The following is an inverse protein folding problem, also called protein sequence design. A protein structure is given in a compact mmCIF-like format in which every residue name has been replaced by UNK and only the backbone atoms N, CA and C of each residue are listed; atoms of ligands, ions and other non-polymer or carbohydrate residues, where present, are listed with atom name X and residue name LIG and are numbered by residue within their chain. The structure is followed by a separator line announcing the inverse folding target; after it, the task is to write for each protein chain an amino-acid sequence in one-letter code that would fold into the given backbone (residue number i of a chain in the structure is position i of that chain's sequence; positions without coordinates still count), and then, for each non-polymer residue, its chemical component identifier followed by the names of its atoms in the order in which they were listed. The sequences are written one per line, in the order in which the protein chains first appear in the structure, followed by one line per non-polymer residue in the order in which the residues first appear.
data_IF_228664714179
#
_entry.id   IF_228664714179
#
_cell.length_a   1.000
_cell.length_b   1.000
_cell.length_c   1.000
_cell.angle_alpha   90.00
_cell.angle_beta   90.00
_cell.angle_gamma   90.00
#
_symmetry.space_group_name_H-M   'P 1'
#
loop_
_entity.id
_entity.type
_entity.pdbx_description
1 polymer ?
#
# COMPACT_ATOMS: atom_id res chain seq x y z
N UNK A 1 58.11 -17.74 -23.50
CA UNK A 1 57.06 -16.47 -23.84
C UNK A 1 56.04 -16.23 -22.90
N UNK A 2 56.67 -15.82 -21.37
CA UNK A 2 55.55 -14.84 -20.80
C UNK A 2 54.01 -15.65 -19.86
N UNK A 3 54.35 -15.76 -18.68
CA UNK A 3 53.15 -15.43 -17.71
C UNK A 3 53.12 -14.55 -16.55
N UNK A 4 52.61 -13.42 -17.42
CA UNK A 4 52.65 -12.32 -16.24
C UNK A 4 51.56 -12.64 -14.86
N UNK A 5 52.65 -12.62 -13.73
CA UNK A 5 52.23 -12.45 -12.72
C UNK A 5 51.15 -11.28 -12.37
N UNK A 6 49.64 -11.66 -12.51
CA UNK A 6 48.56 -10.99 -11.71
C UNK A 6 48.91 -10.97 -9.99
N UNK A 7 49.51 -9.85 -9.79
CA UNK A 7 49.20 -9.61 -8.50
C UNK A 7 47.82 -9.44 -7.75
N UNK A 8 47.06 -10.29 -7.37
CA UNK A 8 45.84 -10.67 -6.28
C UNK A 8 46.55 -9.51 -4.89
N UNK A 9 45.90 -8.35 -4.68
CA UNK A 9 46.11 -7.73 -3.66
C UNK A 9 45.21 -8.29 -2.70
N UNK A 10 45.87 -9.10 -2.03
CA UNK A 10 44.62 -9.73 -0.60
C UNK A 10 44.48 -8.63 0.22
N UNK A 11 43.09 -7.99 0.21
CA UNK A 11 42.85 -6.93 1.21
C UNK A 11 42.48 -7.57 2.88
N UNK A 12 43.72 -7.03 3.49
CA UNK A 12 43.36 -7.55 4.91
C UNK A 12 41.91 -7.99 5.56
N UNK A 13 41.58 -9.10 6.86
CA UNK A 13 39.91 -8.40 7.06
C UNK A 13 40.27 -6.91 7.64
N UNK A 14 41.10 -6.71 8.32
CA UNK A 14 41.61 -5.56 9.35
C UNK A 14 41.07 -4.45 8.65
N UNK A 15 41.35 -3.93 7.42
CA UNK A 15 41.49 -2.93 6.24
C UNK A 15 40.17 -3.25 5.89
N UNK A 16 38.97 -3.96 6.01
CA UNK A 16 37.54 -3.52 5.44
C UNK A 16 37.07 -3.55 6.70
N UNK A 17 37.31 -3.94 7.72
CA UNK A 17 36.67 -3.06 8.90
C UNK A 17 37.13 -2.03 9.36
N UNK A 18 38.02 -1.44 9.25
CA UNK A 18 38.46 -0.08 9.03
C UNK A 18 37.77 0.83 8.07
N UNK A 19 37.58 0.09 6.83
CA UNK A 19 37.00 1.00 6.07
C UNK A 19 35.55 0.96 6.25
N UNK A 20 34.29 0.08 6.73
CA UNK A 20 33.68 0.11 7.50
C UNK A 20 33.47 0.67 8.44
N UNK A 21 33.86 1.17 9.85
CA UNK A 21 34.02 2.11 10.39
C UNK A 21 34.00 3.99 10.25
N UNK A 22 35.10 3.72 9.18
CA UNK A 22 35.39 5.13 8.42
C UNK A 22 33.92 5.29 7.92
N UNK A 23 33.26 4.39 6.53
CA UNK A 23 31.73 4.81 6.04
C UNK A 23 30.80 5.31 7.19
N UNK A 24 30.63 4.12 8.55
CA UNK A 24 29.68 4.64 9.08
C UNK A 24 29.72 6.15 9.93
N UNK A 25 30.94 6.47 10.11
CA UNK A 25 31.01 8.05 11.09
C UNK A 25 31.38 9.02 9.73
N UNK A 26 31.50 8.51 8.46
CA UNK A 26 31.26 9.62 7.15
C UNK A 26 29.61 9.55 7.73
N UNK A 27 28.69 8.45 7.09
CA UNK A 27 27.02 8.72 7.42
C UNK A 27 26.60 9.42 8.49
N UNK A 28 27.26 8.87 9.81
CA UNK A 28 26.83 10.02 10.68
C UNK A 28 26.91 11.33 10.71
N UNK A 29 28.13 11.83 10.29
CA UNK A 29 28.36 13.43 9.92
C UNK A 29 27.73 13.71 9.48
N UNK A 30 27.31 13.34 7.91
CA UNK A 30 26.22 13.73 7.08
C UNK A 30 25.12 13.73 7.34
N UNK A 31 24.23 13.16 8.51
CA UNK A 31 23.62 13.40 8.95
C UNK A 31 22.92 14.42 9.92
N UNK A 32 24.69 14.65 10.63
CA UNK A 32 24.53 15.62 11.80
C UNK A 32 24.77 16.93 10.58
N UNK A 33 24.77 17.29 9.33
CA UNK A 33 25.27 18.48 8.97
C UNK A 33 23.88 19.03 8.04
N UNK A 34 22.65 18.31 8.34
CA UNK A 34 21.54 18.77 7.86
C UNK A 34 20.98 19.86 8.58
N UNK A 35 21.71 21.19 8.52
CA UNK A 35 21.13 22.66 9.26
C UNK A 35 20.82 23.31 8.00
N UNK A 36 19.74 23.84 7.71
CA UNK A 36 19.21 24.49 6.65
C UNK A 36 20.11 25.37 5.65
N UNK A 37 20.85 25.30 4.72
CA UNK A 37 21.24 26.41 3.83
C UNK A 37 20.55 27.41 3.51
N UNK A 38 19.31 27.78 3.99
CA UNK A 38 18.84 29.12 3.53
C UNK A 38 17.41 28.80 4.67
N UNK A 39 16.95 30.01 5.21
CA UNK A 39 16.12 30.30 5.95
C UNK A 39 14.54 30.56 5.52
N UNK A 40 14.51 30.17 3.91
CA UNK A 40 13.49 29.88 3.31
C UNK A 40 13.16 28.66 2.60
N UNK A 41 14.48 28.00 2.53
CA UNK A 41 14.47 26.37 2.65
C UNK A 41 14.65 25.16 3.74
N UNK A 42 13.31 24.72 3.56
CA UNK A 42 12.63 23.83 4.54
C UNK A 42 12.71 22.42 3.95
N UNK A 43 13.70 21.96 4.50
CA UNK A 43 13.91 20.45 4.41
C UNK A 43 12.50 19.36 4.72
N UNK A 44 12.24 18.88 3.22
CA UNK A 44 10.91 18.01 3.60
C UNK A 44 11.53 17.09 4.10
N UNK A 45 10.43 16.08 4.85
CA UNK A 45 10.60 15.68 6.20
C UNK A 45 11.36 14.10 5.00
N UNK A 46 12.36 13.76 5.45
CA UNK A 46 13.24 12.57 4.20
C UNK A 46 11.93 11.25 4.98
N UNK A 47 11.93 11.13 2.84
CA UNK A 47 10.73 10.11 2.71
C UNK A 47 11.59 8.95 3.17
N UNK A 48 10.99 7.95 4.38
CA UNK A 48 11.60 6.76 4.47
C UNK A 48 10.89 6.01 3.56
N UNK A 49 11.44 5.16 3.15
CA UNK A 49 10.98 3.81 2.32
C UNK A 49 10.78 2.59 2.77
N UNK A 50 9.87 1.41 2.83
CA UNK A 50 9.82 0.67 3.10
C UNK A 50 10.40 -0.54 2.63
N UNK A 51 11.73 -1.21 2.50
CA UNK A 51 12.19 -1.81 2.48
C UNK A 51 11.77 -3.22 2.04
N UNK A 52 11.41 -3.93 0.99
CA UNK A 52 10.72 -5.52 0.38
C UNK A 52 11.79 -6.24 1.37
N UNK A 53 11.15 -7.16 1.46
CA UNK A 53 11.85 -8.48 2.34
C UNK A 53 11.33 -9.85 2.42
N UNK A 54 11.76 -11.15 2.45
CA UNK A 54 11.52 -12.28 2.12
C UNK A 54 10.14 -12.46 2.48
N UNK A 55 10.03 -12.16 3.84
CA UNK A 55 9.24 -12.87 4.53
C UNK A 55 7.49 -12.04 4.27
N UNK A 56 8.08 -10.59 3.70
CA UNK A 56 6.73 -9.45 3.40
C UNK A 56 6.71 -9.98 2.07
N UNK A 57 7.07 -10.68 1.16
CA UNK A 57 6.95 -11.33 0.21
C UNK A 57 6.13 -12.70 -0.09
N UNK A 58 6.76 -13.57 0.84
CA UNK A 58 5.62 -14.63 1.01
C UNK A 58 4.45 -14.11 1.91
N UNK A 59 4.44 -13.34 2.02
CA UNK A 59 3.14 -12.24 3.24
C UNK A 59 1.91 -12.09 2.33
N UNK A 60 2.43 -10.98 1.17
CA UNK A 60 2.00 -10.09 0.44
C UNK A 60 2.43 -10.60 -1.47
N UNK A 61 2.14 -11.52 -1.21
CA UNK A 61 2.42 -12.29 -3.03
C UNK A 61 1.74 -11.41 -3.77
N UNK A 62 1.27 -10.25 -4.23
CA UNK A 62 1.69 -8.83 -4.90
C UNK A 62 1.97 -7.25 -4.63
N UNK A 63 3.12 -7.86 -3.77
CA UNK A 63 3.80 -6.63 -3.49
C UNK A 63 4.35 -6.47 -4.14
N UNK A 64 5.10 -6.70 -4.93
CA UNK A 64 6.06 -6.09 -6.44
C UNK A 64 5.12 -6.07 -7.53
N UNK A 65 4.44 -6.48 -7.37
CA UNK A 65 2.86 -5.96 -8.54
C UNK A 65 2.62 -4.53 -8.87
N UNK A 66 2.75 -4.27 -10.10
CA UNK A 66 1.97 -3.01 -10.64
C UNK A 66 0.36 -2.79 -10.24
N UNK A 67 -0.15 -2.34 -9.52
CA UNK A 67 -1.62 -2.75 -9.38
C UNK A 67 -2.13 -1.28 -10.56
N UNK A 68 -1.50 -0.65 -10.90
CA UNK A 68 -2.05 0.41 -12.22
C UNK A 68 -1.99 -0.46 -13.78
N UNK A 69 -1.06 -1.57 -13.81
CA UNK A 69 -0.97 -1.86 -14.88
C UNK A 69 -1.56 -3.63 -15.41
N UNK A 70 -2.20 -4.35 -14.36
CA UNK A 70 -2.14 -5.56 -14.26
C UNK A 70 -3.44 -5.62 -13.39
N UNK A 71 -4.94 -4.86 -13.75
CA UNK A 71 -6.00 -5.26 -13.07
C UNK A 71 -6.65 -6.88 -13.02
N UNK A 72 -7.05 -7.25 -12.07
CA UNK A 72 -7.55 -8.12 -11.98
C UNK A 72 -8.56 -8.53 -13.41
N UNK A 73 -8.97 -9.72 -13.47
CA UNK A 73 -9.66 -10.24 -14.53
C UNK A 73 -11.23 -9.72 -13.86
N UNK A 74 -12.12 -9.96 -14.86
CA UNK A 74 -13.21 -9.74 -14.40
C UNK A 74 -13.68 -11.37 -13.70
N UNK A 75 -12.94 -12.62 -14.39
CA UNK A 75 -13.54 -13.98 -13.43
C UNK A 75 -12.94 -13.71 -12.10
N UNK A 76 -11.46 -13.47 -11.88
CA UNK A 76 -10.47 -13.44 -10.52
C UNK A 76 -11.45 -12.70 -9.94
N UNK A 77 -11.82 -11.15 -10.05
CA UNK A 77 -12.53 -10.22 -9.34
C UNK A 77 -13.50 -10.85 -8.99
N UNK A 78 -14.69 -11.24 -9.93
CA UNK A 78 -15.75 -12.21 -9.03
C UNK A 78 -15.83 -13.25 -8.03
N UNK A 79 -14.52 -14.20 -8.29
CA UNK A 79 -14.05 -15.23 -7.40
C UNK A 79 -13.80 -14.99 -5.73
N UNK A 80 -13.11 -13.47 -5.98
CA UNK A 80 -12.54 -12.96 -4.89
C UNK A 80 -13.77 -12.35 -3.98
N UNK A 81 -14.45 -11.71 -4.93
CA UNK A 81 -15.93 -10.56 -4.01
C UNK A 81 -16.79 -11.78 -3.74
N UNK A 82 -17.12 -12.76 -4.74
CA UNK A 82 -18.03 -13.58 -3.85
C UNK A 82 -17.66 -14.72 -2.64
N UNK A 83 -16.63 -14.70 -2.34
CA UNK A 83 -16.01 -15.52 -1.17
C UNK A 83 -15.97 -14.68 0.18
N UNK A 84 -16.59 -13.60 -0.46
CA UNK A 84 -17.03 -12.28 1.08
C UNK A 84 -18.52 -12.35 1.29
N UNK A 85 -19.20 -12.51 1.74
CA UNK A 85 -20.38 -12.06 2.26
C UNK A 85 -20.66 -10.57 2.35
N UNK A 86 -22.25 -10.39 2.44
CA UNK A 86 -22.51 -9.08 2.14
C UNK A 86 -23.00 -8.44 3.20
N UNK A 87 -22.76 -7.39 3.87
CA UNK A 87 -22.90 -6.63 5.02
C UNK A 87 -24.39 -6.23 5.09
N UNK A 88 -25.30 -6.49 5.64
CA UNK A 88 -26.78 -6.25 5.72
C UNK A 88 -26.31 -4.75 6.17
N UNK A 89 -25.68 -4.06 6.89
CA UNK A 89 -25.66 -2.61 7.18
C UNK A 89 -25.56 -1.12 6.03
N UNK A 90 -24.60 -1.88 4.81
CA UNK A 90 -24.42 -1.40 3.68
C UNK A 90 -25.57 -1.66 2.76
N UNK A 91 -26.04 -0.40 2.93
CA UNK A 91 -27.54 0.26 1.47
C UNK A 91 -26.68 0.59 0.01
N UNK A 92 -26.68 -0.36 -0.98
CA UNK A 92 -26.25 0.30 -1.92
C UNK A 92 -27.50 0.77 -2.62
N UNK A 93 -27.89 1.59 -2.77
CA UNK A 93 -28.72 2.24 -3.71
C UNK A 93 -28.24 3.52 -4.84
N UNK A 94 -27.76 3.35 -5.78
CA UNK A 94 -27.47 4.45 -6.97
C UNK A 94 -28.69 5.11 -7.25
N UNK A 95 -29.29 6.30 -7.38
CA UNK A 95 -30.25 7.17 -8.02
C UNK A 95 -30.46 6.37 -9.08
N UNK A 96 -31.63 6.22 -9.51
CA UNK A 96 -31.70 6.06 -10.65
C UNK A 96 -31.69 7.44 -11.98
N UNK A 97 -30.81 7.30 -12.91
CA UNK A 97 -30.71 8.16 -13.87
C UNK A 97 -31.96 8.45 -14.33
N UNK A 98 -32.46 9.88 -14.98
CA UNK A 98 -33.69 10.16 -16.01
C UNK A 98 -33.40 9.77 -17.33
N UNK A 99 -34.43 8.93 -17.80
CA UNK A 99 -34.06 8.23 -18.94
C UNK A 99 -33.89 9.67 -20.57
N UNK A 100 -34.02 11.19 -19.95
CA UNK A 100 -33.91 12.05 -20.90
C UNK A 100 -32.47 12.34 -21.04
N UNK A 101 -31.52 11.67 -20.13
CA UNK A 101 -29.75 12.09 -19.93
C UNK A 101 -29.10 11.89 -21.47
N UNK A 102 -28.38 12.51 -21.62
CA UNK A 102 -27.36 12.31 -23.15
C UNK A 102 -25.94 10.93 -22.48
N UNK A 103 -25.99 10.58 -24.20
CA UNK A 103 -25.31 9.52 -24.19
C UNK A 103 -23.97 9.49 -23.24
N UNK A 104 -23.31 10.58 -23.10
CA UNK A 104 -22.77 10.92 -22.28
C UNK A 104 -22.54 10.93 -20.74
N UNK A 105 -23.67 11.47 -20.82
CA UNK A 105 -23.74 11.21 -19.03
C UNK A 105 -24.32 9.99 -18.52
N UNK A 106 -24.78 9.19 -19.61
CA UNK A 106 -25.35 7.81 -18.84
C UNK A 106 -23.55 6.89 -18.90
N UNK A 107 -22.96 7.41 -19.82
CA UNK A 107 -21.84 6.80 -19.65
C UNK A 107 -21.03 6.92 -18.57
N UNK A 108 -20.40 8.60 -18.11
CA UNK A 108 -20.06 8.76 -16.73
C UNK A 108 -20.59 8.38 -15.76
N UNK A 109 -22.18 8.00 -15.56
CA UNK A 109 -22.33 7.77 -14.76
C UNK A 109 -22.53 5.78 -14.15
N UNK A 110 -22.32 5.56 -15.36
CA UNK A 110 -22.35 3.74 -15.47
C UNK A 110 -20.77 3.62 -14.94
N UNK A 111 -19.69 4.58 -15.26
CA UNK A 111 -18.06 4.42 -15.00
C UNK A 111 -18.34 4.70 -13.37
N UNK A 112 -19.20 5.97 -12.86
CA UNK A 112 -19.14 5.94 -11.32
C UNK A 112 -19.90 5.06 -10.51
N UNK A 113 -20.87 4.37 -11.27
CA UNK A 113 -21.64 3.08 -10.33
C UNK A 113 -20.72 2.36 -10.58
N UNK A 114 -19.59 1.62 -11.22
CA UNK A 114 -19.15 0.70 -11.45
C UNK A 114 -17.74 1.34 -10.56
N UNK A 115 -17.16 2.51 -10.07
CA UNK A 115 -16.68 2.76 -8.95
C UNK A 115 -17.09 2.58 -7.43
N UNK A 116 -18.18 2.86 -7.39
CA UNK A 116 -19.33 2.90 -6.03
C UNK A 116 -19.28 1.19 -6.19
N UNK A 117 -19.30 0.54 -6.91
CA UNK A 117 -19.34 -1.19 -6.95
C UNK A 117 -18.18 -1.61 -6.09
N UNK A 118 -17.18 -1.09 -6.99
CA UNK A 118 -15.74 -1.73 -6.55
C UNK A 118 -15.19 -1.42 -5.42
N UNK A 119 -15.31 0.15 -4.30
CA UNK A 119 -15.25 0.54 -3.45
C UNK A 119 -16.36 -0.41 -2.04
N UNK A 120 -17.15 -0.46 -2.44
CA UNK A 120 -18.45 -1.70 -1.97
C UNK A 120 -17.83 -2.39 -1.41
N UNK A 121 -16.86 -3.33 -2.76
CA UNK A 121 -16.35 -4.80 -2.49
C UNK A 121 -15.44 -4.81 -1.57
N UNK A 122 -14.45 -3.67 -2.00
CA UNK A 122 -13.66 -3.50 -1.00
C UNK A 122 -13.48 -3.10 0.35
N UNK A 123 -14.29 -2.90 1.13
CA UNK A 123 -15.13 -2.27 2.25
C UNK A 123 -15.42 -3.66 2.83
N UNK A 124 -15.88 -4.37 2.06
CA UNK A 124 -16.59 -6.16 2.46
C UNK A 124 -15.44 -7.17 2.51
N UNK A 125 -14.52 -6.76 1.89
CA UNK A 125 -13.35 -7.56 2.32
C UNK A 125 -12.76 -7.61 4.07
N UNK A 126 -12.53 -6.19 3.88
CA UNK A 126 -12.38 -5.57 5.38
C UNK A 126 -13.19 -6.08 6.24
N UNK A 127 -14.30 -6.08 6.29
CA UNK A 127 -15.26 -6.17 7.09
C UNK A 127 -15.65 -7.41 7.42
N UNK A 128 -15.13 -8.81 6.52
CA UNK A 128 -15.48 -9.95 6.59
C UNK A 128 -14.13 -10.43 7.77
N UNK A 129 -13.09 -9.63 7.16
CA UNK A 129 -11.21 -9.73 7.65
C UNK A 129 -11.54 -9.57 9.13
N UNK A 130 -12.34 -8.44 9.37
CA UNK A 130 -12.85 -8.36 10.95
C UNK A 130 -13.81 -8.91 11.75
N UNK A 131 -14.52 -9.68 11.04
CA UNK A 131 -15.56 -10.49 11.46
C UNK A 131 -14.87 -11.73 12.14
N UNK A 132 -13.98 -12.14 11.33
CA UNK A 132 -13.18 -13.70 11.41
C UNK A 132 -12.69 -13.28 13.14
N UNK A 133 -11.66 -12.19 12.91
CA UNK A 133 -11.01 -12.27 13.93
C UNK A 133 -11.71 -11.82 15.50
N UNK A 134 -12.95 -10.93 15.47
CA UNK A 134 -13.61 -10.97 16.18
C UNK A 134 -14.17 -12.54 16.79
N UNK A 135 -14.76 -13.31 15.71
CA UNK A 135 -15.44 -15.04 15.93
C UNK A 135 -14.11 -15.33 16.62
N UNK A 136 -12.88 -15.27 16.01
CA UNK A 136 -11.45 -16.04 16.63
C UNK A 136 -10.87 -15.91 18.45
N UNK A 137 -11.02 -14.16 18.62
CA UNK A 137 -11.02 -14.01 19.63
C UNK A 137 -12.58 -12.95 20.41
N UNK A 138 -13.06 -13.48 21.20
CA UNK A 138 -14.30 -12.18 20.99
C UNK A 138 -13.69 -11.36 22.20
N UNK A 139 -12.48 -11.08 23.06
CA UNK A 139 -12.01 -10.24 24.21
C UNK A 139 -11.38 -9.39 23.07
N UNK A 140 -11.47 -9.42 21.38
CA UNK A 140 -10.91 -8.06 20.75
C UNK A 140 -11.44 -6.81 21.32
N UNK A 141 -10.26 -6.25 21.59
CA UNK A 141 -10.37 -4.75 22.14
C UNK A 141 -10.73 -3.42 20.56
N UNK A 142 -11.05 -2.95 20.65
CA UNK A 142 -11.01 -1.78 19.45
C UNK A 142 -9.06 -1.02 19.21
N UNK A 143 -9.02 -1.45 20.21
CA UNK A 143 -7.32 -1.23 20.31
C UNK A 143 -6.33 -1.84 19.85
N UNK A 144 -6.96 -3.15 19.35
CA UNK A 144 -6.16 -4.59 19.00
C UNK A 144 -5.25 -3.49 17.25
N UNK A 145 -4.18 -3.90 17.00
CA UNK A 145 -3.29 -3.30 15.53
C UNK A 145 -4.17 -3.63 14.57
N UNK A 146 -5.12 -4.94 14.73
CA UNK A 146 -5.41 -5.25 13.31
C UNK A 146 -7.02 -4.65 13.07
N UNK A 147 -7.37 -4.16 14.32
CA UNK A 147 -8.84 -3.69 14.36
C UNK A 147 -8.64 -2.29 13.73
N UNK A 148 -7.78 -1.63 14.38
CA UNK A 148 -7.14 -0.14 14.05
C UNK A 148 -6.72 0.30 12.60
N UNK A 149 -5.96 -1.01 12.06
CA UNK A 149 -5.46 -0.82 10.68
C UNK A 149 -6.92 -0.71 9.98
N UNK A 150 -7.84 -2.08 10.03
CA UNK A 150 -9.09 -2.42 9.08
C UNK A 150 -9.78 -0.91 9.62
N UNK A 151 -9.99 -0.09 10.45
CA UNK A 151 -10.71 0.87 10.82
C UNK A 151 -10.15 1.97 9.80
N UNK A 152 -8.71 2.32 9.81
CA UNK A 152 -8.02 3.33 9.28
C UNK A 152 -8.43 2.68 7.77
N UNK A 153 -8.27 1.42 7.06
CA UNK A 153 -8.00 1.56 5.57
C UNK A 153 -9.89 1.88 5.31
N UNK A 154 -10.83 1.14 6.25
CA UNK A 154 -12.18 2.12 5.96
C UNK A 154 -12.59 3.22 6.12
N UNK A 155 -12.02 4.20 6.82
CA UNK A 155 -12.31 5.59 6.47
C UNK A 155 -11.46 5.82 5.26
N UNK A 156 -10.49 5.54 4.80
CA UNK A 156 -9.43 6.11 3.41
C UNK A 156 -10.87 5.88 2.39
N UNK A 157 -10.92 4.57 2.29
CA UNK A 157 -12.84 3.92 1.45
C UNK A 157 -13.12 5.02 1.90
N UNK A 158 -13.74 5.28 2.74
CA UNK A 158 -14.93 6.38 2.78
C UNK A 158 -14.39 7.55 2.09
N UNK A 159 -13.02 8.19 2.44
CA UNK A 159 -12.99 9.64 1.74
C UNK A 159 -12.78 9.24 0.75
N UNK A 160 -12.55 8.57 -0.38
CA UNK A 160 -12.51 8.20 -1.44
C UNK A 160 -13.29 8.66 -2.49
N UNK A 161 -14.70 7.18 -1.40
CA UNK A 161 -15.68 7.35 -1.98
C UNK A 161 -16.89 8.82 -1.97
N UNK A 162 -16.39 9.55 -1.08
CA UNK A 162 -17.04 11.19 -0.73
C UNK A 162 -16.27 11.87 -1.71
N UNK A 163 -15.10 11.57 -2.56
CA UNK A 163 -14.43 12.53 -3.58
C UNK A 163 -15.32 12.25 -5.05
N UNK A 164 -15.81 10.61 -5.01
CA UNK A 164 -16.29 10.19 -6.14
C UNK A 164 -18.00 10.63 -6.09
N UNK A 165 -18.65 11.20 -5.38
CA UNK A 165 -19.86 11.49 -5.03
C UNK A 165 -20.21 12.82 -4.78
N UNK A 166 -19.74 13.46 -4.94
CA UNK A 166 -19.45 15.09 -5.25
C UNK A 166 -19.84 15.36 -6.47
#
# INVERSE_FOLDING_TARGET
MDQEGINQVTISQDQLKELTEIVRELLREKERNAKPEDPFVTTRIPLTDLAVYSELIEAILSIEEDFFHTPLTEEERKEEIHSFPKSSSMKYLSPPLKDSASTAVKKADTTLHGIQVALAQAARSIDYCVHRRVQDNPELTIDDQNIVFANTMRVLLFEIASMVTQ
#
